data_IF_723288857743
#
_entry.id   IF_723288857743
#
_cell.length_a   1.000
_cell.length_b   1.000
_cell.length_c   1.000
_cell.angle_alpha   90.00
_cell.angle_beta   90.00
_cell.angle_gamma   90.00
#
_symmetry.space_group_name_H-M   'P 1'
#
loop_
_entity.id
_entity.type
_entity.pdbx_description
1 polymer ?
#
# COMPACT_ATOMS: atom_id res chain seq x y z
N UNK A 1 7.23 -1.24 -21.12
CA UNK A 1 6.46 -0.28 -20.12
C UNK A 1 7.52 -1.21 -18.76
N UNK A 2 8.43 -2.03 -19.12
CA UNK A 2 9.31 -2.93 -17.86
C UNK A 2 10.22 -1.84 -17.13
N UNK A 3 10.69 -0.73 -17.68
CA UNK A 3 11.56 0.20 -16.74
C UNK A 3 10.34 1.14 -16.16
N UNK A 4 9.30 1.46 -16.32
CA UNK A 4 8.54 2.27 -15.51
C UNK A 4 8.06 1.45 -14.38
N UNK A 5 7.76 0.27 -14.27
CA UNK A 5 7.47 -0.45 -13.32
C UNK A 5 8.59 -0.71 -12.36
N UNK A 6 9.27 -1.19 -12.95
CA UNK A 6 10.96 -1.40 -12.18
C UNK A 6 11.20 0.10 -11.30
N UNK A 7 11.15 0.71 -11.74
CA UNK A 7 11.67 2.00 -11.11
C UNK A 7 10.54 2.46 -10.00
N UNK A 8 9.32 2.34 -10.43
CA UNK A 8 8.25 2.72 -8.88
C UNK A 8 8.45 1.32 -8.24
N UNK A 9 8.80 0.15 -8.26
CA UNK A 9 8.72 -1.10 -7.20
C UNK A 9 9.93 -0.77 -6.61
N UNK A 10 10.89 0.40 -6.85
CA UNK A 10 11.78 0.02 -5.64
C UNK A 10 11.43 1.40 -4.72
N UNK A 11 10.95 2.13 -5.36
CA UNK A 11 10.09 3.23 -4.57
C UNK A 11 8.90 3.14 -3.50
N UNK A 12 8.31 1.98 -3.60
CA UNK A 12 6.61 1.42 -3.07
C UNK A 12 6.76 1.94 -1.62
N UNK A 13 7.30 1.60 -1.06
CA UNK A 13 7.37 2.08 0.46
C UNK A 13 8.61 3.60 1.08
N UNK A 14 9.05 4.04 0.04
CA UNK A 14 9.33 5.71 0.28
C UNK A 14 8.75 6.37 0.06
N UNK A 15 9.19 7.58 0.21
CA UNK A 15 8.28 8.99 0.17
C UNK A 15 8.98 9.05 -1.26
N UNK A 16 7.88 9.03 -2.03
CA UNK A 16 7.94 9.48 -3.78
C UNK A 16 8.29 11.03 -3.94
N UNK A 17 8.89 11.58 -4.91
CA UNK A 17 9.68 12.80 -5.42
C UNK A 17 9.09 12.12 -6.83
N UNK A 18 8.07 13.09 -7.73
CA UNK A 18 8.05 13.10 -8.67
C UNK A 18 9.25 13.30 -9.74
N UNK A 19 9.58 14.73 -9.31
CA UNK A 19 11.05 15.36 -10.33
C UNK A 19 12.06 14.00 -10.03
N UNK A 20 12.34 13.49 -8.99
CA UNK A 20 13.68 12.05 -8.78
C UNK A 20 12.96 10.98 -9.60
N UNK A 21 12.05 10.52 -9.82
CA UNK A 21 10.90 9.38 -10.18
C UNK A 21 11.05 9.72 -12.06
N UNK A 22 11.03 11.29 -13.08
CA UNK A 22 11.15 11.61 -13.80
C UNK A 22 12.71 11.44 -14.61
N UNK A 23 13.29 12.07 -13.25
CA UNK A 23 14.91 12.11 -13.85
C UNK A 23 15.15 10.69 -14.19
N UNK A 24 15.18 9.62 -13.22
CA UNK A 24 15.75 8.70 -13.69
C UNK A 24 14.78 7.49 -14.35
N UNK A 25 14.08 7.94 -14.71
CA UNK A 25 13.32 7.22 -16.08
C UNK A 25 14.11 7.85 -17.78
N UNK A 26 14.13 9.32 -17.35
CA UNK A 26 14.87 10.08 -18.30
C UNK A 26 13.63 11.07 -19.30
N UNK A 27 12.64 10.58 -18.61
CA UNK A 27 11.24 11.40 -19.10
C UNK A 27 10.57 12.74 -18.37
N UNK A 28 10.24 13.25 -18.91
CA UNK A 28 9.35 14.94 -18.53
C UNK A 28 8.62 14.58 -17.79
N UNK A 29 8.01 15.17 -16.50
CA UNK A 29 6.69 14.52 -16.18
C UNK A 29 5.32 14.34 -16.66
N UNK A 30 5.23 14.98 -17.69
CA UNK A 30 4.04 15.42 -18.84
C UNK A 30 4.20 14.12 -19.47
N UNK A 31 4.71 13.98 -20.13
CA UNK A 31 5.05 12.83 -20.88
C UNK A 31 4.81 11.49 -19.47
N UNK A 32 5.39 11.32 -18.43
CA UNK A 32 5.00 10.35 -17.80
C UNK A 32 3.42 9.82 -17.10
N UNK A 33 3.13 11.42 -16.88
CA UNK A 33 1.72 11.78 -16.86
C UNK A 33 0.49 10.65 -17.73
N UNK A 34 0.87 11.57 -18.81
CA UNK A 34 0.06 10.77 -20.51
C UNK A 34 0.25 9.60 -20.74
N UNK A 35 1.71 8.51 -20.84
CA UNK A 35 2.21 7.57 -20.71
C UNK A 35 1.39 6.89 -19.29
N UNK A 36 0.66 7.14 -17.85
CA UNK A 36 -0.02 6.10 -17.06
C UNK A 36 -1.25 6.23 -17.60
N UNK A 37 -1.67 7.22 -17.74
CA UNK A 37 -3.11 7.89 -18.38
C UNK A 37 -3.53 7.09 -19.28
N UNK A 38 -2.57 6.59 -20.69
CA UNK A 38 -3.04 5.99 -21.61
C UNK A 38 -2.97 4.62 -21.63
N UNK A 39 -1.70 3.96 -20.95
CA UNK A 39 -1.12 2.58 -20.65
C UNK A 39 -2.28 1.81 -19.35
N UNK A 40 -2.13 2.51 -18.03
CA UNK A 40 -2.68 2.31 -16.81
C UNK A 40 -3.92 2.59 -16.56
N UNK A 41 -4.58 3.74 -17.12
CA UNK A 41 -5.87 4.36 -16.87
C UNK A 41 -6.26 4.79 -15.50
N UNK A 42 -4.67 5.19 -15.09
CA UNK A 42 -4.72 6.23 -13.52
C UNK A 42 -2.66 7.10 -13.78
N UNK A 43 -2.87 8.31 -12.52
CA UNK A 43 -2.12 8.66 -12.84
C UNK A 43 -1.08 8.23 -11.97
N UNK A 44 0.15 8.27 -12.05
CA UNK A 44 1.70 7.84 -11.63
C UNK A 44 1.46 7.34 -10.00
N UNK A 45 0.78 8.75 -9.32
CA UNK A 45 0.39 8.38 -8.09
C UNK A 45 -0.34 8.06 -7.54
N UNK A 46 -1.59 7.94 -8.77
CA UNK A 46 -2.68 7.29 -7.86
C UNK A 46 -2.34 5.48 -8.03
N UNK A 47 -1.50 4.87 -9.12
CA UNK A 47 -0.76 3.53 -9.34
C UNK A 47 -0.10 3.69 -7.72
N UNK A 48 0.73 4.14 -7.92
CA UNK A 48 1.58 3.64 -6.54
C UNK A 48 0.64 3.62 -4.93
N UNK A 49 -0.19 4.40 -4.81
CA UNK A 49 -1.16 4.44 -3.62
C UNK A 49 -1.76 3.18 -3.87
N UNK A 50 -2.44 3.10 -4.80
CA UNK A 50 -2.70 1.45 -5.05
C UNK A 50 -1.79 -0.01 -4.77
N UNK A 51 -0.58 0.50 -5.25
CA UNK A 51 0.23 -0.51 -4.72
C UNK A 51 0.55 -0.95 -3.11
N UNK A 52 1.02 0.50 -3.28
CA UNK A 52 0.99 0.90 -1.25
C UNK A 52 -0.24 0.17 -0.71
N UNK A 53 -1.58 0.21 -1.25
CA UNK A 53 -2.79 -0.18 0.12
C UNK A 53 -3.15 -1.77 -0.68
N UNK A 54 -2.62 -2.00 -1.63
CA UNK A 54 -2.45 -3.56 -1.53
C UNK A 54 -1.25 -4.22 -0.27
N UNK A 55 -0.06 -4.05 -0.60
CA UNK A 55 0.91 -4.22 0.07
C UNK A 55 0.37 -3.70 2.12
N UNK A 56 -0.52 -2.80 2.26
CA UNK A 56 -0.67 -2.76 3.58
C UNK A 56 -1.88 -3.79 3.87
N UNK A 57 -3.06 -4.29 3.11
CA UNK A 57 -4.07 -5.36 2.96
C UNK A 57 -3.25 -6.78 2.83
N UNK A 58 -2.41 -6.97 2.12
CA UNK A 58 -1.48 -7.98 2.65
C UNK A 58 -1.07 -8.23 4.00
N UNK A 59 0.01 -7.10 4.31
CA UNK A 59 0.00 -7.11 6.15
C UNK A 59 -1.23 -7.45 6.88
N UNK A 60 -2.36 -6.03 6.90
CA UNK A 60 -3.33 -7.02 7.62
C UNK A 60 -3.63 -8.05 7.65
N UNK A 61 -4.11 -8.71 6.39
CA UNK A 61 -3.99 -10.07 6.63
C UNK A 61 -3.43 -11.29 6.95
N UNK A 62 -2.03 -10.80 6.95
CA UNK A 62 -1.31 -11.47 7.78
C UNK A 62 -0.85 -11.26 9.37
N UNK A 63 -1.41 -10.23 9.91
CA UNK A 63 -1.12 -9.62 11.18
C UNK A 63 -2.42 -10.39 12.32
N UNK A 64 -1.28 -10.56 13.41
CA UNK A 64 -2.31 -11.03 14.34
C UNK A 64 -2.96 -10.22 14.99
N UNK A 65 -4.49 -10.23 14.97
CA UNK A 65 -5.08 -8.95 16.16
C UNK A 65 -4.76 -8.49 17.07
N UNK A 66 -4.16 -9.24 18.15
CA UNK A 66 -3.96 -9.48 19.60
C UNK A 66 -2.99 -8.51 19.89
N UNK A 67 -1.50 -8.75 18.27
CA UNK A 67 -0.61 -7.93 18.33
C UNK A 67 -0.30 -6.72 17.61
N UNK A 68 -0.82 -6.71 16.84
CA UNK A 68 -0.82 -5.71 15.58
C UNK A 68 -2.00 -4.44 15.63
N UNK A 69 -1.56 -3.11 15.25
CA UNK A 69 -2.90 -2.37 14.85
C UNK A 69 -2.76 -1.88 13.33
N UNK A 70 -4.03 -1.45 13.40
CA UNK A 70 -4.35 -0.77 11.57
C UNK A 70 -3.34 0.69 11.75
N UNK A 71 -2.98 1.24 12.72
CA UNK A 71 -2.02 2.70 13.08
C UNK A 71 -0.64 2.11 12.58
N UNK A 72 0.19 0.65 13.06
CA UNK A 72 1.05 0.92 13.13
C UNK A 72 1.19 -0.38 11.28
N UNK A 73 0.56 -0.73 10.71
CA UNK A 73 0.74 -0.97 9.64
C UNK A 73 0.45 0.47 8.55
N UNK A 74 -0.43 0.65 8.91
CA UNK A 74 -0.61 2.06 8.04
C UNK A 74 0.87 3.12 7.99
N UNK A 75 1.38 3.12 9.26
CA UNK A 75 3.00 3.49 9.07
C UNK A 75 3.63 3.25 8.65
N UNK A 76 3.58 1.53 8.77
CA UNK A 76 4.86 0.62 7.71
C UNK A 76 4.54 0.94 6.68
N UNK A 77 3.54 1.43 6.08
CA UNK A 77 3.45 1.44 4.86
C UNK A 77 2.84 3.12 4.31
N UNK A 78 3.85 4.25 4.89
CA UNK A 78 4.19 5.50 4.98
C UNK A 78 2.96 6.35 4.76
N UNK A 79 1.57 5.81 5.58
CA UNK A 79 0.80 5.88 5.53
C UNK A 79 0.47 7.16 6.91
N UNK A 80 0.80 8.52 6.92
CA UNK A 80 0.58 9.52 7.91
C UNK A 80 -0.51 9.55 8.51
N UNK A 81 -1.45 10.26 7.67
CA UNK A 81 -2.93 10.57 7.85
C UNK A 81 -3.84 9.26 7.79
N UNK A 82 -4.24 8.63 9.17
CA UNK A 82 -4.51 7.64 9.83
C UNK A 82 -6.10 7.81 9.32
N UNK A 83 -6.98 8.90 9.15
CA UNK A 83 -8.23 8.73 8.60
C UNK A 83 -8.42 8.36 7.29
N UNK A 84 -7.42 9.46 6.25
CA UNK A 84 -7.17 9.92 5.32
C UNK A 84 -7.08 8.44 4.72
N UNK A 85 -6.25 7.20 5.05
CA UNK A 85 -5.75 6.08 4.99
C UNK A 85 -7.17 5.18 5.09
N UNK A 86 -7.91 5.14 5.69
CA UNK A 86 -8.92 4.15 6.37
C UNK A 86 -9.83 4.44 5.67
N UNK A 87 -10.10 5.73 5.22
CA UNK A 87 -11.31 6.20 3.47
C UNK A 87 -10.35 5.51 2.46
N UNK A 88 -9.25 5.88 1.93
CA UNK A 88 -9.21 5.62 1.21
C UNK A 88 -9.00 3.90 0.53
N UNK A 89 -8.46 3.50 1.64
CA UNK A 89 -8.97 1.96 1.84
C UNK A 89 -9.98 1.06 1.63
N UNK A 90 -11.32 1.63 1.98
CA UNK A 90 -12.45 1.57 1.84
C UNK A 90 -12.89 1.92 0.92
N UNK A 91 -12.64 2.84 0.41
CA UNK A 91 -13.22 2.94 -1.08
C UNK A 91 -12.39 2.03 -1.99
N UNK A 92 -11.52 2.05 -2.31
CA UNK A 92 -10.96 0.77 -2.93
C UNK A 92 -10.90 -0.74 -2.75
N UNK A 93 -10.64 -1.05 -1.36
CA UNK A 93 -11.40 -2.73 -1.29
C UNK A 93 -12.89 -2.73 -0.82
N UNK A 94 -13.90 -2.14 -0.69
CA UNK A 94 -15.06 -2.23 -0.07
C UNK A 94 -15.56 -2.45 1.29
N UNK A 95 -14.12 -2.57 1.95
CA UNK A 95 -14.16 -2.83 3.43
C UNK A 95 -12.71 -2.32 3.90
N UNK A 96 -13.59 -1.98 5.86
CA UNK A 96 -12.36 -1.30 6.60
C UNK A 96 -11.36 -1.52 7.14
N UNK A 97 -10.07 -1.38 6.83
CA UNK A 97 -8.78 -1.90 7.12
C UNK A 97 -8.71 -2.94 8.79
N UNK A 98 -9.16 -2.13 9.95
CA UNK A 98 -9.72 -2.90 11.10
C UNK A 98 -10.78 -4.15 10.68
N UNK A 99 -12.09 -4.58 9.59
CA UNK A 99 -12.45 -5.34 9.15
C UNK A 99 -11.33 -6.58 8.43
N UNK A 100 -10.28 -5.96 7.89
CA UNK A 100 -9.55 -6.58 7.44
C UNK A 100 -8.30 -7.49 8.38
N UNK A 101 -8.16 -6.29 9.38
CA UNK A 101 -6.92 -7.46 10.65
C UNK A 101 -7.96 -8.33 11.21
N UNK A 102 -9.09 -8.01 11.85
CA UNK A 102 -9.94 -8.81 12.63
C UNK A 102 -10.08 -9.90 11.75
N UNK A 103 -10.26 -10.09 10.60
CA UNK A 103 -10.11 -11.27 9.48
C UNK A 103 -8.96 -12.62 9.35
N UNK A 104 -8.08 -11.75 9.73
CA UNK A 104 -7.03 -12.39 9.70
C UNK A 104 -6.45 -13.62 10.85
N UNK A 105 -6.22 -14.80 10.18
CA UNK A 105 -6.65 -16.24 11.03
C UNK A 105 -6.17 -15.90 12.20
N UNK A 106 -7.06 -15.87 13.16
CA UNK A 106 -6.29 -15.66 14.57
C UNK A 106 -5.22 -17.14 14.98
N UNK A 107 -4.03 -16.73 15.28
CA UNK A 107 -3.37 -17.93 15.24
C UNK A 107 -3.42 -18.07 16.78
N UNK A 108 -4.65 -19.01 16.77
CA UNK A 108 -5.08 -19.41 18.25
C UNK A 108 -3.61 -20.00 19.08
N UNK A 109 -3.22 -19.81 19.75
CA UNK A 109 -1.51 -20.62 20.62
C UNK A 109 -2.39 -21.76 21.06
N UNK A 110 -1.77 -22.62 21.06
CA UNK A 110 -2.16 -23.80 21.54
C UNK A 110 -2.90 -23.66 23.34
N UNK A 111 -3.62 -23.82 23.73
CA UNK A 111 -3.63 -23.99 25.34
C UNK A 111 -2.67 -24.67 25.69
N UNK A 112 -2.19 -23.95 26.93
CA UNK A 112 -1.35 -24.06 27.63
C UNK A 112 -1.49 -25.75 28.40
N UNK A 113 -0.86 -26.49 28.00
CA UNK A 113 -0.72 -28.39 28.47
C UNK A 113 -0.20 -28.16 29.84
N UNK A 114 -1.31 -27.97 30.61
CA UNK A 114 -1.04 -27.95 32.37
C UNK A 114 -0.42 -29.50 32.67
N UNK A 115 0.74 -29.85 33.15
CA UNK A 115 1.23 -31.02 33.04
C UNK A 115 1.95 -30.11 34.57
#
# INVERSE_FOLDING_TARGET
>A
MVRFEEALSKRIDQKLNMPTLCAEIGVAERTLRMCCAEFLGVSPTRYLLLQRLNKARAALRRADPSKSSVAEVARNHQFLELGRFSVTYRTTFGESPSTTLQRAPQTQAPPAESA
#
